data_IF_009500968763
#
_entry.id   IF_009500968763
#
_cell.length_a   1.000
_cell.length_b   1.000
_cell.length_c   1.000
_cell.angle_alpha   90.00
_cell.angle_beta   90.00
_cell.angle_gamma   90.00
#
_symmetry.space_group_name_H-M   'P 1'
#
loop_
_entity.id
_entity.type
_entity.pdbx_description
1 polymer ?
#
# COMPACT_ATOMS: atom_id res chain seq x y z
N UNK A 1 -14.55 16.42 -18.27
CA UNK A 1 -15.04 14.72 -17.90
C UNK A 1 -14.27 13.83 -18.30
N UNK A 2 -13.42 13.33 -17.78
CA UNK A 2 -12.44 12.10 -17.93
C UNK A 2 -13.41 11.13 -17.59
N UNK A 3 -13.57 10.68 -18.49
CA UNK A 3 -13.83 9.31 -19.04
C UNK A 3 -13.24 8.24 -18.73
N UNK A 4 -12.66 8.00 -17.90
CA UNK A 4 -11.27 7.13 -17.91
C UNK A 4 -11.37 6.00 -16.67
N UNK A 5 -11.57 4.20 -17.15
CA UNK A 5 -11.94 3.42 -16.02
C UNK A 5 -11.27 3.10 -15.28
N UNK A 6 -9.83 3.88 -14.43
CA UNK A 6 -8.65 3.96 -13.58
C UNK A 6 -8.72 5.65 -12.85
N UNK A 7 -10.24 5.89 -12.59
CA UNK A 7 -9.60 6.62 -11.16
C UNK A 7 -9.35 5.93 -10.11
N UNK A 8 -7.96 5.40 -9.66
CA UNK A 8 -7.85 5.04 -8.57
C UNK A 8 -8.97 5.04 -7.11
N UNK A 9 -9.58 4.28 -6.86
CA UNK A 9 -10.61 4.28 -5.36
C UNK A 9 -9.86 5.33 -4.37
N UNK A 10 -10.72 6.14 -4.31
CA UNK A 10 -10.31 7.34 -2.88
C UNK A 10 -9.21 6.13 -1.69
N UNK A 11 -10.25 5.05 -1.87
CA UNK A 11 -10.10 3.87 -0.59
C UNK A 11 -9.74 2.56 -1.40
N UNK A 12 -8.73 1.86 -1.65
CA UNK A 12 -8.33 0.72 -1.44
C UNK A 12 -8.21 -0.63 -0.36
N UNK A 13 -9.31 -1.34 -0.22
CA UNK A 13 -9.17 -2.67 0.32
C UNK A 13 -8.27 -3.99 0.23
N UNK A 14 -7.14 -4.13 0.68
CA UNK A 14 -6.56 -5.09 1.27
C UNK A 14 -6.96 -6.22 1.80
N UNK A 15 -7.54 -7.28 1.04
CA UNK A 15 -7.50 -8.58 2.08
C UNK A 15 -6.33 -9.31 2.58
N UNK A 16 -6.51 -9.47 3.77
CA UNK A 16 -5.34 -9.96 4.29
C UNK A 16 -5.77 -10.91 5.55
N UNK A 17 -5.50 -11.67 5.92
CA UNK A 17 -5.93 -13.24 7.04
C UNK A 17 -5.91 -12.54 8.67
N UNK A 18 -5.60 -11.84 8.45
CA UNK A 18 -5.44 -10.96 10.13
C UNK A 18 -6.48 -9.77 9.98
N UNK A 19 -7.05 -9.73 9.54
CA UNK A 19 -8.12 -8.65 9.24
C UNK A 19 -8.10 -7.38 7.98
N UNK A 20 -9.26 -6.92 7.34
CA UNK A 20 -8.75 -6.20 5.87
C UNK A 20 -8.24 -5.09 6.30
N UNK A 21 -7.16 -4.47 5.39
CA UNK A 21 -6.74 -3.13 5.85
C UNK A 21 -7.34 -2.56 4.59
N UNK A 22 -7.31 -1.35 4.93
CA UNK A 22 -7.71 0.24 4.21
C UNK A 22 -6.77 1.47 4.21
N UNK A 23 -6.69 1.50 2.53
CA UNK A 23 -5.87 2.06 2.19
C UNK A 23 -5.79 2.96 1.76
N UNK A 24 -5.74 4.80 2.16
CA UNK A 24 -6.60 5.64 0.96
C UNK A 24 -5.19 5.96 -0.19
N UNK A 25 -5.51 5.80 -0.90
CA UNK A 25 -4.11 5.81 -2.00
C UNK A 25 -4.27 7.37 -2.51
N UNK A 26 -5.44 8.44 -2.52
CA UNK A 26 -5.02 9.96 -2.49
C UNK A 26 -4.14 10.58 -1.71
N UNK A 27 -4.03 10.38 -0.15
CA UNK A 27 -3.64 10.49 0.68
C UNK A 27 -2.04 10.59 0.63
N UNK A 28 -1.90 9.22 0.06
CA UNK A 28 -0.33 9.15 0.04
C UNK A 28 0.29 9.75 -1.43
N UNK A 29 -0.93 9.99 -2.64
CA UNK A 29 -0.35 10.20 -3.34
C UNK A 29 -0.31 11.66 -3.64
N UNK A 30 -1.55 12.68 -2.95
CA UNK A 30 -1.97 13.87 -3.34
C UNK A 30 -1.47 14.52 -2.35
N UNK A 31 -1.90 14.05 -1.14
CA UNK A 31 -1.73 14.91 0.04
C UNK A 31 0.09 14.72 0.79
N UNK A 32 0.17 13.82 0.52
CA UNK A 32 1.45 13.51 1.33
C UNK A 32 3.30 13.44 0.50
N UNK A 33 2.41 13.79 -1.43
CA UNK A 33 3.38 13.73 -2.50
C UNK A 33 4.51 12.73 -2.35
N UNK A 34 3.72 11.13 -2.26
CA UNK A 34 4.78 10.51 -2.50
C UNK A 34 4.91 10.03 -3.42
N UNK A 35 6.00 9.66 -4.35
CA UNK A 35 6.36 9.41 -5.40
C UNK A 35 5.90 7.84 -6.02
N UNK A 36 4.89 7.61 -7.00
CA UNK A 36 3.99 6.42 -7.22
C UNK A 36 5.59 5.48 -7.55
N UNK A 37 6.86 5.63 -7.34
CA UNK A 37 7.67 4.41 -7.98
C UNK A 37 7.99 3.89 -6.44
N UNK A 38 7.78 4.78 -4.95
CA UNK A 38 7.81 4.29 -4.03
C UNK A 38 7.43 2.67 -3.66
N UNK A 39 6.11 2.89 -4.63
CA UNK A 39 5.18 1.86 -3.89
C UNK A 39 4.89 0.77 -5.43
N UNK A 40 4.72 1.74 -6.60
CA UNK A 40 5.19 0.79 -7.70
C UNK A 40 6.22 0.77 -8.05
N UNK A 41 7.00 -0.07 -7.23
CA UNK A 41 8.27 0.05 -7.61
C UNK A 41 9.04 -0.72 -9.04
N UNK A 42 7.88 -0.88 -9.89
CA UNK A 42 8.18 -1.61 -11.23
C UNK A 42 7.89 -0.50 -12.32
N UNK A 43 6.91 0.59 -11.53
CA UNK A 43 6.90 1.34 -12.66
C UNK A 43 7.82 2.02 -13.03
N UNK A 44 8.25 2.44 -14.49
CA UNK A 44 8.43 3.70 -15.31
C UNK A 44 7.79 4.97 -15.27
N UNK A 45 8.85 6.04 -14.72
CA UNK A 45 8.45 7.18 -14.52
C UNK A 45 7.12 8.03 -15.59
N UNK A 46 6.48 7.60 -16.31
CA UNK A 46 5.58 8.07 -17.61
C UNK A 46 4.30 6.96 -16.92
N UNK A 47 4.25 5.48 -16.56
CA UNK A 47 3.17 5.11 -16.51
C UNK A 47 2.30 5.07 -15.07
N UNK A 48 0.96 4.82 -15.33
CA UNK A 48 -0.21 5.63 -14.85
C UNK A 48 -1.16 4.37 -14.53
N UNK A 49 -1.16 3.27 -15.29
CA UNK A 49 -1.66 1.94 -15.66
C UNK A 49 -1.08 0.76 -14.41
N UNK A 50 -1.49 1.16 -13.17
CA UNK A 50 -0.51 0.62 -11.65
C UNK A 50 -1.70 -1.23 -11.90
N UNK A 51 -0.19 -2.42 -11.93
CA UNK A 51 -0.84 -3.27 -11.71
C UNK A 51 -1.33 -3.72 -10.10
N UNK A 52 -2.07 -4.18 -9.17
CA UNK A 52 -2.26 -4.76 -8.05
C UNK A 52 -1.33 -5.61 -7.37
N UNK A 53 -0.27 -5.02 -5.81
CA UNK A 53 0.53 -5.68 -5.36
C UNK A 53 0.19 -7.19 -5.77
N UNK A 54 -0.52 -7.78 -5.18
CA UNK A 54 -1.33 -9.01 -5.28
C UNK A 54 -0.86 -10.19 -6.75
N UNK A 55 -0.60 -9.28 -7.59
CA UNK A 55 -0.61 -9.50 -9.06
C UNK A 55 0.80 -10.79 -9.25
N UNK A 56 1.35 -9.62 -8.12
CA UNK A 56 2.75 -10.38 -8.09
C UNK A 56 3.69 -11.03 -6.95
N UNK A 57 3.14 -10.04 -5.81
CA UNK A 57 3.25 -10.52 -4.31
C UNK A 57 2.02 -11.68 -4.21
N UNK A 58 2.23 -12.76 -4.15
CA UNK A 58 1.45 -13.94 -3.85
C UNK A 58 1.29 -14.59 -2.25
N UNK A 59 0.61 -15.05 -1.58
CA UNK A 59 0.88 -15.40 -0.15
C UNK A 59 2.23 -15.90 0.30
N UNK A 60 2.77 -16.69 -0.84
CA UNK A 60 4.74 -17.06 -0.56
C UNK A 60 5.34 -16.48 -1.80
N UNK A 61 6.45 -16.13 -1.17
CA UNK A 61 7.28 -15.43 -1.95
C UNK A 61 7.97 -16.83 -3.34
N UNK A 62 7.86 -16.09 -4.68
CA UNK A 62 7.95 -16.61 -5.42
C UNK A 62 9.04 -15.87 -6.45
N UNK A 63 10.28 -17.04 -6.57
CA UNK A 63 11.96 -16.34 -7.57
C UNK A 63 11.93 -14.83 -6.69
N UNK A 64 11.68 -13.31 -7.39
CA UNK A 64 12.25 -12.31 -6.62
C UNK A 64 11.21 -11.66 -6.18
N UNK A 65 10.30 -12.00 -6.15
CA UNK A 65 9.03 -11.44 -5.37
C UNK A 65 8.69 -12.12 -4.40
N UNK A 66 8.88 -11.22 -3.27
CA UNK A 66 8.89 -10.91 -1.48
C UNK A 66 6.75 -11.71 -1.67
N UNK A 67 6.92 -12.64 -0.63
CA UNK A 67 5.12 -12.49 0.04
C UNK A 67 4.50 -11.13 -0.14
N UNK A 68 3.46 -11.19 0.11
CA UNK A 68 2.34 -10.37 0.20
C UNK A 68 2.47 -9.75 1.51
N UNK A 69 2.54 -10.09 2.43
CA UNK A 69 2.51 -9.92 3.67
C UNK A 69 4.21 -9.44 3.90
N UNK A 70 5.11 -9.57 3.19
CA UNK A 70 6.44 -9.27 3.55
C UNK A 70 6.77 -8.02 2.87
N UNK A 71 6.15 -7.57 1.82
CA UNK A 71 6.23 -6.65 0.92
C UNK A 71 5.11 -5.84 1.90
N UNK A 72 4.03 -5.80 2.10
CA UNK A 72 3.53 -4.88 2.73
C UNK A 72 3.66 -4.54 4.16
N UNK A 73 4.70 -5.09 5.06
CA UNK A 73 4.79 -4.48 6.05
C UNK A 73 6.50 -4.16 6.04
N UNK A 74 6.87 -4.35 4.66
CA UNK A 74 8.30 -3.64 4.65
C UNK A 74 7.91 -2.41 3.96
N UNK A 75 7.15 -1.97 2.78
CA UNK A 75 6.72 -0.63 1.90
C UNK A 75 5.94 0.04 2.79
N UNK A 76 4.95 -0.53 3.30
CA UNK A 76 3.80 0.41 4.20
C UNK A 76 4.37 0.36 5.87
N UNK A 77 4.59 -0.75 6.67
CA UNK A 77 4.68 -0.49 8.12
C UNK A 77 6.11 0.08 7.49
N UNK A 78 7.48 -0.03 7.16
CA UNK A 78 8.15 0.15 7.29
C UNK A 78 8.79 2.01 6.69
N UNK A 79 8.23 2.65 5.91
CA UNK A 79 8.12 3.55 6.06
C UNK A 79 7.09 4.56 7.19
N UNK A 80 6.51 4.35 7.41
CA UNK A 80 6.13 4.51 8.61
C UNK A 80 6.35 4.38 9.84
N UNK A 81 7.16 3.48 10.00
CA UNK A 81 7.83 3.48 11.03
C UNK A 81 9.42 4.32 11.22
N UNK A 82 9.80 4.54 9.88
CA UNK A 82 10.99 5.68 9.63
C UNK A 82 10.29 7.14 9.80
N UNK A 83 9.14 7.23 9.47
CA UNK A 83 8.33 8.65 10.20
C UNK A 83 8.36 8.92 11.06
N UNK A 84 7.82 7.62 12.13
CA UNK A 84 7.52 7.75 13.59
C UNK A 84 9.49 8.20 14.03
N UNK A 85 9.96 7.30 13.99
CA UNK A 85 11.76 7.23 14.28
C UNK A 85 12.29 8.79 13.90
N UNK A 86 12.03 9.30 12.70
CA UNK A 86 12.03 10.67 12.16
C UNK A 86 11.47 11.75 13.09
N UNK A 87 10.20 11.31 14.12
CA UNK A 87 9.37 12.25 14.64
C UNK A 87 8.69 13.34 13.98
N UNK A 88 8.29 12.74 12.39
CA UNK A 88 7.82 13.33 11.60
C UNK A 88 5.94 12.43 11.82
N UNK A 89 5.26 12.97 11.23
CA UNK A 89 3.58 12.65 11.09
C UNK A 89 3.83 11.32 10.34
N UNK A 90 3.45 10.08 11.12
CA UNK A 90 3.52 9.09 10.63
C UNK A 90 2.39 8.37 10.23
N UNK A 91 2.05 7.21 9.73
CA UNK A 91 0.98 6.48 9.88
C UNK A 91 0.83 5.07 10.80
N UNK A 92 0.05 4.21 10.76
CA UNK A 92 -0.14 3.47 11.89
C UNK A 92 1.19 2.12 11.38
N UNK A 93 1.09 1.71 13.10
CA UNK A 93 2.70 1.07 12.60
C UNK A 93 2.13 -0.42 13.59
N UNK A 94 1.23 -0.27 14.49
CA UNK A 94 0.85 -1.24 15.42
C UNK A 94 0.08 -1.97 14.56
N UNK A 95 -0.06 -3.51 14.55
CA UNK A 95 -0.51 -5.09 13.71
C UNK A 95 -2.34 -4.37 13.74
N UNK A 96 -2.92 -3.72 14.90
CA UNK A 96 -4.56 -3.61 14.69
C UNK A 96 -4.93 -2.27 14.36
N UNK A 97 -4.23 -1.06 14.03
CA UNK A 97 -4.27 0.13 13.68
C UNK A 97 -4.29 -0.18 12.10
N UNK A 98 -3.89 -1.42 11.40
CA UNK A 98 -4.00 -1.24 10.33
C UNK A 98 -5.17 -2.49 9.48
N UNK A 99 -4.89 -3.90 10.45
CA UNK A 99 -5.93 -4.66 10.21
C UNK A 99 -7.04 -4.66 11.45
N UNK A 100 -8.11 -4.16 10.48
CA UNK A 100 -9.13 -4.19 11.48
C UNK A 100 -10.02 -5.47 11.01
N UNK A 101 -10.10 -5.92 12.41
CA UNK A 101 -11.37 -7.03 12.47
C UNK A 101 -12.48 -6.71 11.90
N UNK A 102 -13.27 -7.21 10.93
CA UNK A 102 -14.99 -6.71 10.77
C UNK A 102 -14.99 -7.14 12.12
N UNK A 103 -16.05 -6.42 12.72
CA UNK A 103 -16.76 -6.48 14.11
C UNK A 103 -18.21 -7.74 13.16
N UNK A 104 -18.14 -8.61 14.15
CA UNK A 104 -19.12 -9.22 13.90
C UNK A 104 -20.67 -9.19 13.98
#
# INVERSE_FOLDING_TARGET
>A
MVTGVFAAKDEITFAASYGKVKFAHKKHAETLKIECTKCHHTWKKAETSGKLCGECHKAKAEGKALSAKDAYHKDCKGCHDEAKKANKPAGPTGCTQCHVKDKK
#
